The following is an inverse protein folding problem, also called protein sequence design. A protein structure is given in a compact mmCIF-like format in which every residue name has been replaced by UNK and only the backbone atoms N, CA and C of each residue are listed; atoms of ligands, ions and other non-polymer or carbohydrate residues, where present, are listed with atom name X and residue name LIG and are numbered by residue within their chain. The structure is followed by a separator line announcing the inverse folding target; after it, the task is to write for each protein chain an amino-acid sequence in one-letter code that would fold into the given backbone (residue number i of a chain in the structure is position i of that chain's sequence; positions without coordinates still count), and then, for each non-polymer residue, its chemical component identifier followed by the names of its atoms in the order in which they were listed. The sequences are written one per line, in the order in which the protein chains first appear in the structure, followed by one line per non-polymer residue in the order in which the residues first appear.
data_IF_671933274766
#
_entry.id   IF_671933274766
#
_cell.length_a   1.000
_cell.length_b   1.000
_cell.length_c   1.000
_cell.angle_alpha   90.00
_cell.angle_beta   90.00
_cell.angle_gamma   90.00
#
_symmetry.space_group_name_H-M   'P 1'
#
loop_
_entity.id
_entity.type
_entity.pdbx_description
1 polymer ?
#
# COMPACT_ATOMS: atom_id res chain seq x y z
N UNK A 1 -0.66 -15.80 -2.69
CA UNK A 1 0.81 -15.69 -3.20
C UNK A 1 1.51 -14.32 -2.86
N UNK A 2 0.29 -13.19 -3.03
CA UNK A 2 0.46 -11.95 -2.59
C UNK A 2 1.17 -11.55 -1.31
N UNK A 3 0.33 -12.26 -0.26
CA UNK A 3 0.88 -12.20 1.17
C UNK A 3 2.38 -12.64 1.18
N UNK A 4 2.67 -13.67 0.92
CA UNK A 4 4.07 -14.49 0.93
C UNK A 4 4.86 -13.36 -0.29
N UNK A 5 4.41 -12.93 -1.11
CA UNK A 5 5.66 -11.62 -1.79
C UNK A 5 5.96 -10.72 -0.86
N UNK A 6 4.74 -10.11 0.13
CA UNK A 6 4.95 -8.84 1.08
C UNK A 6 6.22 -9.65 1.89
N UNK A 7 6.03 -11.00 2.97
CA UNK A 7 6.71 -11.25 3.54
C UNK A 7 8.01 -11.83 2.81
N UNK A 8 8.57 -11.85 1.59
CA UNK A 8 9.58 -11.90 0.97
C UNK A 8 10.12 -10.64 0.45
N UNK A 9 9.66 -10.06 0.85
CA UNK A 9 10.54 -7.78 1.15
C UNK A 9 9.98 -7.91 2.53
N UNK A 10 9.89 -8.73 3.46
CA UNK A 10 10.27 -8.76 4.72
C UNK A 10 9.35 -8.24 5.26
N UNK A 11 7.87 -7.66 4.95
CA UNK A 11 6.99 -7.17 5.83
C UNK A 11 6.46 -8.40 6.59
N UNK A 12 6.21 -7.68 7.94
CA UNK A 12 5.70 -8.68 8.66
C UNK A 12 5.12 -7.73 9.58
N UNK A 13 5.02 -8.62 11.05
CA UNK A 13 4.49 -7.76 12.38
C UNK A 13 4.52 -6.50 12.56
N UNK A 14 3.48 -5.80 12.87
CA UNK A 14 3.71 -4.22 12.98
C UNK A 14 3.74 -3.29 12.05
N UNK A 15 4.44 -3.81 10.59
CA UNK A 15 4.74 -3.04 9.95
C UNK A 15 3.47 -2.57 9.17
N UNK A 16 3.48 -1.51 8.80
CA UNK A 16 2.18 -0.72 7.64
C UNK A 16 2.41 -0.60 6.41
N UNK A 17 1.65 -0.54 5.95
CA UNK A 17 1.45 -1.24 3.70
C UNK A 17 0.66 -0.19 3.60
N UNK A 18 0.98 0.47 3.19
CA UNK A 18 -0.19 2.12 2.17
C UNK A 18 -1.06 1.07 1.05
N UNK A 19 -2.10 1.27 0.87
CA UNK A 19 -2.92 0.69 -0.37
C UNK A 19 -4.07 1.30 -0.62
N UNK A 20 -3.41 1.85 -2.58
CA UNK A 20 -3.77 2.57 -3.24
C UNK A 20 -4.33 1.84 -4.12
N UNK A 21 -5.47 1.13 -4.15
CA UNK A 21 -6.08 0.37 -4.98
C UNK A 21 -7.95 0.98 -5.23
N UNK A 22 -8.25 0.93 -6.69
CA UNK A 22 -9.67 1.38 -6.51
C UNK A 22 -10.68 0.14 -6.14
N UNK A 23 -11.67 0.53 -5.86
CA UNK A 23 -12.96 -0.52 -5.09
C UNK A 23 -12.73 -2.00 -6.63
N UNK A 24 -12.91 -3.12 -5.34
CA UNK A 24 -12.43 -4.14 -6.94
C UNK A 24 -12.15 -5.32 -5.93
N UNK A 25 -12.29 -6.23 -6.90
CA UNK A 25 -11.23 -7.76 -6.00
C UNK A 25 -10.09 -7.31 -5.57
N UNK A 26 -9.61 -6.62 -6.95
CA UNK A 26 -7.75 -6.30 -6.07
C UNK A 26 -8.17 -5.55 -4.80
N UNK A 27 -8.47 -4.74 -4.62
CA UNK A 27 -8.64 -3.99 -3.23
C UNK A 27 -8.85 -5.18 -2.12
N UNK A 28 -9.62 -5.65 -1.96
CA UNK A 28 -9.99 -7.20 -1.32
C UNK A 28 -8.66 -8.20 -1.32
N UNK A 29 -7.80 -8.23 -2.49
CA UNK A 29 -6.58 -9.68 -2.74
C UNK A 29 -5.79 -8.69 -1.92
N UNK A 30 -5.17 -7.42 -2.00
CA UNK A 30 -4.28 -6.59 -1.68
C UNK A 30 -5.10 -6.52 0.43
N UNK A 31 -6.17 -5.97 0.70
CA UNK A 31 -6.41 -5.89 1.79
C UNK A 31 -5.71 -7.42 2.77
N UNK A 32 -6.68 -8.23 2.23
CA UNK A 32 -6.00 -9.93 2.62
C UNK A 32 -5.07 -9.95 2.89
N UNK A 33 -3.91 -9.73 2.34
CA UNK A 33 -2.33 -10.16 1.65
C UNK A 33 -1.83 -9.17 2.95
N UNK A 34 -2.05 -7.67 2.88
CA UNK A 34 -1.32 -7.21 3.97
C UNK A 34 -1.33 -8.12 5.32
N UNK A 35 -2.88 -7.96 5.73
CA UNK A 35 -3.69 -8.85 6.70
C UNK A 35 -2.65 -10.08 6.70
N UNK A 36 -2.86 -10.53 5.93
CA UNK A 36 -1.79 -12.30 5.91
C UNK A 36 -0.61 -12.29 6.17
N UNK A 37 0.07 -11.19 5.63
CA UNK A 37 1.49 -10.95 6.04
C UNK A 37 2.23 -10.59 7.62
N UNK A 38 0.67 -10.15 7.91
CA UNK A 38 1.07 -9.66 9.88
C UNK A 38 0.60 -8.25 9.80
N UNK A 39 0.76 -7.37 8.69
CA UNK A 39 1.18 -5.88 8.88
C UNK A 39 -0.64 -5.20 8.89
N UNK A 40 -0.34 -4.22 9.09
CA UNK A 40 -1.09 -3.09 9.16
C UNK A 40 -1.67 -2.28 7.87
N UNK A 41 -2.97 -1.76 7.37
CA UNK A 41 -2.61 -1.39 6.08
C UNK A 41 -3.15 -0.02 6.17
N UNK A 42 -3.16 0.92 5.28
CA UNK A 42 -3.01 2.66 5.25
C UNK A 42 -3.71 2.60 4.20
N UNK A 43 -5.21 2.85 3.78
CA UNK A 43 -5.97 3.29 2.89
C UNK A 43 -5.55 4.37 2.76
N UNK A 44 -5.35 4.04 0.95
CA UNK A 44 -5.35 5.75 0.63
C UNK A 44 -6.26 5.56 -0.71
N UNK A 45 -6.87 7.02 -0.62
CA UNK A 45 -8.16 7.33 -1.96
C UNK A 45 -6.77 8.37 -2.79
N UNK A 46 -6.67 7.82 -4.21
CA UNK A 46 -5.88 8.86 -5.44
C UNK A 46 -6.93 10.00 -5.79
N UNK A 47 -7.80 9.99 -5.08
CA UNK A 47 -8.92 11.54 -5.51
C UNK A 47 -8.38 12.25 -4.59
N UNK A 48 -7.59 12.18 -3.42
CA UNK A 48 -7.03 12.98 -2.65
C UNK A 48 -6.15 13.69 -3.52
N UNK A 49 -5.53 15.47 -2.63
CA UNK A 49 -5.06 16.42 -3.23
C UNK A 49 -3.80 15.91 -3.07
N UNK A 50 -2.38 15.58 -3.80
CA UNK A 50 -0.78 15.45 -3.24
C UNK A 50 -0.33 15.54 -1.98
N UNK A 51 -0.49 16.87 -1.55
CA UNK A 51 -0.24 17.04 -0.22
C UNK A 51 -1.01 16.22 0.87
N UNK A 52 -2.27 16.34 0.84
CA UNK A 52 -3.37 15.48 1.63
C UNK A 52 -2.42 13.61 2.04
N UNK A 53 -2.16 13.21 0.54
CA UNK A 53 -1.38 11.98 0.21
C UNK A 53 -0.01 11.64 0.69
N UNK A 54 0.72 12.35 0.97
CA UNK A 54 2.07 13.31 1.63
C UNK A 54 2.27 13.06 2.76
N UNK A 55 1.14 13.90 3.68
CA UNK A 55 1.07 13.72 4.80
C UNK A 55 0.16 12.91 5.22
N UNK A 56 -0.04 11.90 4.94
CA UNK A 56 -0.72 10.43 5.21
C UNK A 56 0.29 9.44 5.10
N UNK A 57 1.30 9.37 4.15
CA UNK A 57 2.27 9.06 3.97
C UNK A 57 3.14 9.28 4.89
N UNK A 58 3.46 10.08 5.21
CA UNK A 58 4.42 10.99 6.41
C UNK A 58 4.47 10.23 7.83
N UNK A 59 2.63 10.54 8.37
CA UNK A 59 2.37 10.31 9.62
C UNK A 59 1.94 9.33 9.82
N UNK A 60 2.26 7.76 8.62
CA UNK A 60 1.14 6.86 8.55
C UNK A 60 3.06 6.41 8.86
N UNK A 61 4.04 6.57 7.72
CA UNK A 61 5.21 6.13 7.59
C UNK A 61 5.21 4.47 7.67
N UNK A 62 4.72 3.93 6.46
CA UNK A 62 4.64 2.54 5.73
C UNK A 62 5.47 2.47 5.16
N UNK A 63 5.77 0.73 5.53
CA UNK A 63 7.12 0.31 4.72
C UNK A 63 7.27 0.06 3.21
N UNK A 64 5.81 0.18 2.80
CA UNK A 64 5.44 0.07 1.05
C UNK A 64 4.30 0.37 0.89
N UNK A 65 3.81 0.44 -0.23
CA UNK A 65 2.99 0.82 -0.81
C UNK A 65 1.91 -0.93 -2.00
N UNK A 66 1.27 -1.06 -1.91
CA UNK A 66 0.32 -1.63 -2.66
C UNK A 66 -0.65 -0.55 -3.72
N UNK A 67 -0.07 -0.52 -4.78
CA UNK A 67 -1.09 -0.03 -5.97
C UNK A 67 -1.38 -0.76 -6.90
N UNK A 68 -2.57 -0.19 -7.67
CA UNK A 68 -2.51 -1.01 -8.85
C UNK A 68 -1.80 0.18 -10.19
N UNK A 69 -1.99 -0.60 -11.59
CA UNK A 69 -1.58 0.51 -12.45
C UNK A 69 -2.36 1.50 -12.68
N UNK A 70 -3.68 2.41 -12.38
CA UNK A 70 -3.95 3.65 -12.46
C UNK A 70 -3.29 4.34 -11.31
N UNK A 71 -3.30 3.91 -10.18
CA UNK A 71 -2.68 4.55 -9.15
C UNK A 71 -1.30 4.72 -8.62
N UNK A 72 -0.30 3.87 -9.81
CA UNK A 72 1.33 4.14 -9.85
C UNK A 72 1.42 5.26 -9.36
N UNK A 73 0.97 6.34 -10.10
CA UNK A 73 1.55 7.40 -10.67
C UNK A 73 1.37 8.34 -9.50
N UNK A 74 0.06 8.42 -9.00
CA UNK A 74 -0.15 9.07 -7.68
C UNK A 74 0.83 8.88 -6.71
N UNK A 75 1.55 7.40 -6.18
CA UNK A 75 2.35 7.56 -5.10
C UNK A 75 4.01 7.53 -5.64
N UNK A 76 4.08 8.42 -6.79
CA UNK A 76 5.22 8.37 -7.09
C UNK A 76 6.36 9.31 -6.10
N UNK A 77 5.78 9.54 -5.11
CA UNK A 77 6.24 10.55 -3.97
C UNK A 77 7.61 9.50 -3.05
N UNK A 78 8.65 9.67 -3.55
CA UNK A 78 9.99 9.15 -2.74
C UNK A 78 10.62 7.57 -2.96
N UNK A 79 11.32 7.09 -1.99
CA UNK A 79 12.00 5.90 -2.06
C UNK A 79 11.10 4.84 -1.52
N UNK A 80 9.62 5.02 -1.29
CA UNK A 80 8.70 4.06 -0.94
C UNK A 80 8.63 2.96 -2.09
N UNK A 81 9.13 1.82 -1.36
CA UNK A 81 8.56 0.38 -2.21
C UNK A 81 7.69 0.19 -2.78
N UNK A 82 6.98 0.25 -4.28
CA UNK A 82 5.78 0.29 -4.53
C UNK A 82 5.54 -1.26 -5.42
N UNK A 83 4.69 -1.92 -4.83
CA UNK A 83 4.21 -3.19 -5.21
C UNK A 83 2.86 -3.06 -5.93
N UNK A 84 2.85 -3.47 -7.59
CA UNK A 84 1.81 -3.72 -8.26
C UNK A 84 1.15 -4.72 -7.94
N UNK A 85 -0.65 -4.76 -7.79
CA UNK A 85 -1.52 -6.06 -7.64
C UNK A 85 -1.52 -6.63 -9.09
#
# INVERSE_FOLDING_TARGET
QVAHHLIEQGIGLDDRVAICVERGPGMIVGLLAILKAGAGYVPLDPTYPAERLAYLLQDSAPVAALVQTSTVDVLSLGSLPVINL
#
